data_IF_435578113812
#
_entry.id   IF_435578113812
#
_cell.length_a   1.000
_cell.length_b   1.000
_cell.length_c   1.000
_cell.angle_alpha   90.00
_cell.angle_beta   90.00
_cell.angle_gamma   90.00
#
_symmetry.space_group_name_H-M   'P 1'
#
loop_
_entity.id
_entity.type
_entity.pdbx_description
1 polymer ?
#
# COMPACT_ATOMS: atom_id res chain seq x y z
N UNK A 1 9.69 -36.22 -33.73
CA UNK A 1 8.81 -35.68 -32.30
C UNK A 1 10.16 -35.25 -31.93
N UNK A 2 10.35 -34.04 -31.01
CA UNK A 2 11.36 -33.16 -30.39
C UNK A 2 11.44 -34.23 -28.95
N UNK A 3 12.91 -34.63 -28.61
CA UNK A 3 13.17 -34.95 -27.50
C UNK A 3 13.72 -34.26 -26.11
N UNK A 4 12.64 -33.73 -25.42
CA UNK A 4 12.49 -33.08 -24.13
C UNK A 4 14.14 -33.31 -23.20
N UNK A 5 15.48 -32.70 -23.91
CA UNK A 5 15.89 -32.86 -22.63
C UNK A 5 15.81 -32.80 -21.03
N UNK A 6 15.97 -33.50 -20.00
CA UNK A 6 15.75 -33.52 -18.56
C UNK A 6 16.57 -32.09 -17.92
N UNK A 7 17.60 -31.90 -18.68
CA UNK A 7 18.30 -30.62 -18.12
C UNK A 7 17.00 -29.45 -18.61
N UNK A 8 17.18 -29.48 -20.01
CA UNK A 8 16.04 -28.20 -20.23
C UNK A 8 14.78 -28.07 -19.45
N UNK A 9 13.89 -29.41 -18.98
CA UNK A 9 13.07 -29.38 -18.22
C UNK A 9 13.44 -28.81 -17.02
N UNK A 10 14.38 -28.89 -16.03
CA UNK A 10 15.08 -28.78 -14.40
C UNK A 10 15.04 -27.15 -14.90
N UNK A 11 16.07 -26.81 -15.70
CA UNK A 11 16.41 -24.79 -16.05
C UNK A 11 15.35 -24.05 -16.27
N UNK A 12 14.15 -24.89 -17.22
CA UNK A 12 12.99 -24.13 -17.69
C UNK A 12 12.33 -23.73 -16.37
N UNK A 13 11.85 -25.03 -15.34
CA UNK A 13 11.18 -25.12 -13.86
C UNK A 13 11.77 -24.54 -12.72
N UNK A 14 13.34 -23.95 -12.80
CA UNK A 14 13.67 -23.23 -11.87
C UNK A 14 13.66 -22.13 -12.49
N UNK A 15 13.39 -21.40 -13.65
CA UNK A 15 13.21 -20.28 -14.30
C UNK A 15 11.68 -19.53 -13.83
N UNK A 16 11.03 -20.81 -14.37
CA UNK A 16 9.26 -20.50 -13.98
C UNK A 16 8.98 -20.42 -12.16
N UNK A 17 9.31 -20.80 -11.40
CA UNK A 17 9.29 -21.26 -10.20
C UNK A 17 9.97 -20.12 -9.71
N UNK A 18 11.21 -19.50 -9.99
CA UNK A 18 11.50 -17.95 -9.54
C UNK A 18 11.25 -17.02 -9.85
N UNK A 19 10.52 -16.91 -11.33
CA UNK A 19 9.06 -15.79 -11.33
C UNK A 19 8.06 -15.75 -11.01
N UNK A 20 7.50 -17.18 -11.04
CA UNK A 20 6.25 -17.28 -10.35
C UNK A 20 6.32 -16.65 -8.81
N UNK A 21 7.56 -17.49 -7.69
CA UNK A 21 7.92 -16.71 -6.36
C UNK A 21 8.08 -15.33 -6.63
N UNK A 22 8.72 -14.71 -7.06
CA UNK A 22 8.97 -13.28 -6.93
C UNK A 22 7.63 -12.05 -6.84
N UNK A 23 6.71 -12.85 -7.49
CA UNK A 23 5.52 -11.68 -7.78
C UNK A 23 4.35 -12.20 -7.56
N UNK A 24 4.11 -13.80 -7.01
CA UNK A 24 2.96 -14.23 -5.86
C UNK A 24 3.79 -14.29 -4.73
N UNK A 25 4.64 -14.36 -3.86
CA UNK A 25 5.39 -15.22 -3.11
C UNK A 25 5.53 -14.52 -1.91
N UNK A 26 5.73 -13.38 -1.53
CA UNK A 26 5.71 -12.17 -0.73
C UNK A 26 3.77 -11.65 -0.33
N UNK A 27 3.34 -11.72 0.90
CA UNK A 27 2.49 -11.04 0.84
C UNK A 27 3.02 -9.58 1.25
N UNK A 28 1.91 -8.75 0.95
CA UNK A 28 1.91 -7.33 0.89
C UNK A 28 2.00 -6.53 2.15
N UNK A 29 0.92 -7.33 3.45
CA UNK A 29 1.42 -6.84 4.50
C UNK A 29 2.93 -6.87 4.62
N UNK A 30 3.97 -7.86 4.57
CA UNK A 30 4.81 -7.42 4.88
C UNK A 30 6.10 -6.02 4.60
N UNK A 31 5.10 -5.68 3.44
CA UNK A 31 6.01 -4.10 2.73
C UNK A 31 5.30 -2.86 4.13
N UNK A 32 6.81 -2.32 3.97
CA UNK A 32 6.75 -1.20 4.96
C UNK A 32 5.58 -0.41 4.18
N UNK A 33 4.30 0.42 4.61
CA UNK A 33 3.94 1.68 3.77
C UNK A 33 4.63 2.84 3.60
N UNK A 34 4.67 3.39 2.40
CA UNK A 34 5.51 4.45 1.53
C UNK A 34 3.96 5.88 2.83
N UNK A 35 2.92 5.44 3.03
CA UNK A 35 2.27 6.42 3.79
C UNK A 35 1.57 5.57 4.89
N UNK A 36 1.79 6.95 5.91
CA UNK A 36 0.22 6.36 7.20
C UNK A 36 -0.83 6.68 6.96
N UNK A 37 -1.98 5.95 6.75
CA UNK A 37 -3.56 5.75 6.96
C UNK A 37 -4.05 6.39 8.28
N UNK A 38 -4.62 7.61 7.93
CA UNK A 38 -5.29 7.76 9.26
C UNK A 38 -7.09 7.92 8.77
N UNK A 39 -7.61 7.77 9.56
CA UNK A 39 -9.17 7.28 10.20
C UNK A 39 -9.42 9.24 10.36
N UNK A 40 -10.31 9.98 9.89
CA UNK A 40 -10.97 10.83 10.62
C UNK A 40 -12.41 10.18 10.39
N UNK A 41 -13.17 9.67 11.85
CA UNK A 41 -14.53 9.54 12.47
C UNK A 41 -14.99 11.00 13.03
N UNK A 42 -15.93 11.54 11.95
CA UNK A 42 -16.83 12.51 12.43
C UNK A 42 -17.68 12.39 11.42
N UNK A 43 -18.77 12.77 12.25
CA UNK A 43 -20.85 12.86 11.53
C UNK A 43 -20.33 13.93 10.36
N UNK A 44 -20.17 13.69 9.22
CA UNK A 44 -20.20 14.89 7.92
C UNK A 44 -22.19 14.57 7.54
N UNK A 45 -22.88 13.98 8.62
CA UNK A 45 -23.87 13.70 7.71
C UNK A 45 -25.09 14.02 9.62
N UNK A 46 -26.39 14.62 8.95
CA UNK A 46 -26.70 14.59 10.46
C UNK A 46 -27.01 15.95 10.81
N UNK A 47 -27.17 15.97 11.78
CA UNK A 47 -27.82 17.14 12.54
C UNK A 47 -26.42 17.95 13.36
N UNK A 48 -25.36 17.13 13.48
CA UNK A 48 -23.74 17.22 13.76
C UNK A 48 -22.94 17.63 12.79
N UNK A 49 -23.43 17.46 11.38
CA UNK A 49 -22.51 17.77 10.20
C UNK A 49 -22.24 19.14 10.19
N UNK A 50 -22.98 20.41 10.54
CA UNK A 50 -23.11 21.71 9.97
C UNK A 50 -21.45 22.06 11.09
N UNK A 51 -21.09 21.24 11.78
CA UNK A 51 -20.04 21.59 12.88
C UNK A 51 -18.57 21.03 12.70
N UNK A 52 -19.10 19.45 12.10
CA UNK A 52 -17.80 18.90 12.28
C UNK A 52 -17.24 18.91 10.40
N UNK A 53 -17.93 19.20 9.68
CA UNK A 53 -17.93 19.26 8.66
C UNK A 53 -16.21 20.72 8.26
N UNK A 54 -16.26 21.49 9.27
CA UNK A 54 -15.29 22.44 9.49
C UNK A 54 -13.93 21.54 10.46
N UNK A 55 -14.12 20.92 11.31
CA UNK A 55 -13.44 20.08 12.22
C UNK A 55 -12.28 19.55 11.10
N UNK A 56 -13.38 18.69 10.34
CA UNK A 56 -12.60 17.54 9.33
C UNK A 56 -11.57 18.53 8.08
N UNK A 57 -12.02 19.54 8.01
CA UNK A 57 -11.36 20.63 7.10
C UNK A 57 -10.01 20.76 8.04
N UNK A 58 -10.03 21.55 9.08
CA UNK A 58 -8.57 21.53 9.84
C UNK A 58 -8.00 20.11 10.08
N UNK A 59 -8.77 19.61 10.33
CA UNK A 59 -7.84 18.10 10.34
C UNK A 59 -6.86 18.27 8.69
N UNK A 60 -7.36 17.92 7.66
CA UNK A 60 -6.51 18.02 6.31
C UNK A 60 -5.85 18.53 6.23
N UNK A 61 -6.13 19.86 6.75
CA UNK A 61 -5.37 21.56 6.89
C UNK A 61 -4.18 20.70 7.77
N UNK A 62 -4.39 20.36 8.51
CA UNK A 62 -3.17 19.95 9.70
C UNK A 62 -2.12 18.51 9.22
N UNK A 63 -2.99 17.82 8.59
CA UNK A 63 -2.22 16.61 7.62
C UNK A 63 -1.31 17.23 6.30
N UNK A 64 -1.99 18.04 5.68
CA UNK A 64 -1.06 18.68 4.95
C UNK A 64 0.24 19.88 5.43
N UNK A 65 -0.16 20.28 6.29
CA UNK A 65 0.86 21.13 7.07
C UNK A 65 1.89 19.71 7.17
N UNK A 66 2.10 19.11 8.04
CA UNK A 66 2.98 18.10 8.31
C UNK A 66 3.37 17.20 6.92
N UNK A 67 2.56 16.80 6.03
CA UNK A 67 3.49 16.18 5.02
C UNK A 67 4.48 17.60 4.03
N UNK A 68 3.57 18.60 4.25
CA UNK A 68 4.78 19.78 3.39
C UNK A 68 5.88 19.30 4.68
N UNK A 69 5.89 19.20 5.97
CA UNK A 69 7.14 19.70 6.84
C UNK A 69 7.97 17.79 6.80
N UNK A 70 7.83 16.95 5.85
CA UNK A 70 8.24 15.88 5.92
C UNK A 70 7.63 14.13 5.70
N UNK A 71 6.46 14.85 6.57
CA UNK A 71 5.78 13.90 7.18
C UNK A 71 5.93 12.97 8.08
N UNK A 72 5.39 11.96 8.57
CA UNK A 72 5.73 11.32 9.92
C UNK A 72 6.61 10.32 9.52
N UNK A 73 7.99 10.44 9.61
CA UNK A 73 9.11 9.55 9.66
C UNK A 73 9.96 9.45 8.28
N UNK A 74 9.30 10.25 7.63
CA UNK A 74 9.36 10.54 6.16
C UNK A 74 8.37 9.68 5.19
N UNK A 75 7.57 9.53 5.83
CA UNK A 75 6.00 9.13 5.26
C UNK A 75 4.60 9.65 5.01
N UNK A 76 4.49 10.05 3.79
CA UNK A 76 2.90 10.94 3.23
C UNK A 76 2.21 10.64 3.35
#
# INVERSE_FOLDING_TARGET
>A
MAEISRRGFLKGSLAAGTALGAGLGFPNILRAQDTVKIGVLHSLSGTMAISEVSLRDVVLMAVEEINAKGGVMGKK
#
